data_IF_434889022645
#
_entry.id   IF_434889022645
#
_cell.length_a   1.000
_cell.length_b   1.000
_cell.length_c   1.000
_cell.angle_alpha   90.00
_cell.angle_beta   90.00
_cell.angle_gamma   90.00
#
_symmetry.space_group_name_H-M   'P 1'
#
loop_
_entity.id
_entity.type
_entity.pdbx_description
1 polymer ?
#
# COMPACT_ATOMS: atom_id res chain seq x y z
N UNK A 1 -3.98 -27.57 12.38
CA UNK A 1 -3.37 -27.72 11.37
C UNK A 1 -2.04 -27.52 11.52
N UNK A 2 -0.89 -27.61 11.09
CA UNK A 2 0.34 -28.00 11.29
C UNK A 2 0.97 -27.16 9.76
N UNK A 3 1.55 -25.65 10.37
CA UNK A 3 1.89 -25.53 9.13
C UNK A 3 3.48 -25.54 9.27
N UNK A 4 4.34 -25.20 8.34
CA UNK A 4 5.82 -24.73 8.16
C UNK A 4 6.19 -23.85 8.77
N UNK A 5 5.07 -22.69 8.21
CA UNK A 5 5.32 -21.43 8.11
C UNK A 5 4.37 -21.12 8.16
N UNK A 6 3.90 -20.16 9.66
CA UNK A 6 2.36 -18.96 9.94
C UNK A 6 3.12 -17.24 9.81
N UNK A 7 2.44 -17.16 8.59
CA UNK A 7 2.82 -15.28 8.82
C UNK A 7 1.82 -14.56 9.68
N UNK A 8 1.84 -13.56 10.18
CA UNK A 8 0.82 -13.20 11.49
C UNK A 8 1.16 -11.57 10.38
N UNK A 9 -0.36 -11.18 10.03
CA UNK A 9 -0.70 -9.88 9.23
C UNK A 9 -0.53 -10.06 7.89
N UNK A 10 -1.58 -10.29 7.27
CA UNK A 10 -1.73 -9.57 5.61
C UNK A 10 -1.41 -8.51 5.12
N UNK A 11 -0.80 -7.85 5.88
CA UNK A 11 -0.22 -6.05 4.81
C UNK A 11 0.74 -6.48 3.72
N UNK A 12 1.37 -5.48 2.81
CA UNK A 12 2.36 -5.20 2.34
C UNK A 12 3.74 -6.41 2.14
N UNK A 13 3.86 -6.72 3.44
CA UNK A 13 5.21 -7.42 3.95
C UNK A 13 4.34 -8.89 4.22
N UNK A 14 3.53 -8.81 4.75
CA UNK A 14 3.07 -10.44 5.25
C UNK A 14 2.86 -11.38 3.27
N UNK A 15 1.90 -10.10 2.82
CA UNK A 15 1.80 -10.39 1.48
C UNK A 15 2.96 -10.82 0.58
N UNK A 16 3.97 -9.78 0.94
CA UNK A 16 5.40 -10.33 -0.33
C UNK A 16 6.07 -11.58 0.44
N UNK A 17 6.24 -11.65 1.99
CA UNK A 17 6.66 -13.05 2.56
C UNK A 17 5.70 -14.08 2.62
N UNK A 18 4.41 -13.97 1.86
CA UNK A 18 3.46 -15.10 1.10
C UNK A 18 4.08 -15.56 -0.04
N UNK A 19 4.14 -15.01 -1.02
CA UNK A 19 4.75 -14.60 -2.47
C UNK A 19 5.52 -15.57 -2.34
N UNK A 20 6.79 -15.14 -1.66
CA UNK A 20 8.26 -15.26 -2.22
C UNK A 20 8.65 -16.89 -1.60
N UNK A 21 8.03 -17.02 -0.27
CA UNK A 21 7.67 -18.54 -0.01
C UNK A 21 6.74 -19.60 -0.19
N UNK A 22 6.30 -18.61 -1.05
CA UNK A 22 5.36 -20.10 -2.09
C UNK A 22 6.65 -20.68 -3.41
N UNK A 23 7.17 -20.12 -3.49
CA UNK A 23 8.40 -20.47 -4.88
C UNK A 23 9.21 -21.67 -4.05
N UNK A 24 9.16 -22.33 -2.38
CA UNK A 24 9.39 -23.82 -1.61
C UNK A 24 8.28 -24.43 -1.49
N UNK A 25 8.65 -25.58 -0.95
CA UNK A 25 7.54 -26.41 -0.99
C UNK A 25 7.41 -26.34 0.71
N UNK A 26 6.54 -25.16 1.15
CA UNK A 26 6.31 -25.33 2.56
C UNK A 26 4.73 -24.93 2.39
N UNK A 27 4.34 -26.23 3.87
CA UNK A 27 2.78 -25.69 3.93
C UNK A 27 2.90 -24.40 4.78
N UNK A 28 2.25 -23.07 3.96
CA UNK A 28 2.49 -22.11 4.56
C UNK A 28 0.49 -21.28 4.62
N UNK A 29 0.83 -20.64 6.38
CA UNK A 29 -0.56 -19.97 6.47
C UNK A 29 -0.22 -18.37 6.68
N UNK A 30 -1.34 -17.43 6.37
CA UNK A 30 -1.19 -16.08 6.64
C UNK A 30 -2.55 -16.07 6.98
N UNK A 31 -2.41 -14.98 8.25
CA UNK A 31 -3.11 -15.03 9.26
C UNK A 31 -3.61 -13.61 9.55
N UNK A 32 -5.08 -13.04 9.06
CA UNK A 32 -4.99 -11.54 8.75
C UNK A 32 -6.74 -11.20 9.81
N UNK A 33 -6.53 -10.13 10.62
CA UNK A 33 -7.53 -10.04 11.46
C UNK A 33 -8.50 -8.88 10.64
N UNK A 34 -8.09 -8.52 9.97
CA UNK A 34 -9.20 -7.78 9.04
C UNK A 34 -10.34 -8.64 8.03
N UNK A 35 -10.83 -7.84 7.27
CA UNK A 35 -12.00 -8.86 6.08
C UNK A 35 -11.27 -9.03 5.33
N UNK A 36 -9.97 -7.92 4.45
CA UNK A 36 -9.43 -8.08 3.35
C UNK A 36 -8.10 -8.08 3.65
N UNK A 37 -7.03 -8.03 2.95
CA UNK A 37 -5.79 -7.90 2.86
C UNK A 37 -5.35 -6.35 2.42
N UNK A 38 -4.46 -6.21 3.06
CA UNK A 38 -3.90 -4.65 2.88
C UNK A 38 -4.52 -4.24 3.00
N UNK A 39 -5.47 -3.82 4.08
CA UNK A 39 -6.32 -3.15 4.56
C UNK A 39 -5.62 -1.52 5.32
N UNK A 40 -4.35 -1.90 5.73
CA UNK A 40 -3.49 -0.76 6.44
C UNK A 40 -2.29 0.07 5.38
N UNK A 41 -2.78 -0.66 3.90
CA UNK A 41 -2.26 0.12 2.69
C UNK A 41 -2.86 1.00 2.83
N UNK A 42 -2.29 2.73 2.43
CA UNK A 42 -3.03 3.77 2.08
C UNK A 42 -4.22 3.76 1.21
N UNK A 43 -4.98 4.68 1.09
CA UNK A 43 -6.12 4.62 0.33
C UNK A 43 -6.35 4.93 -1.33
N UNK A 44 -5.06 5.65 -1.56
CA UNK A 44 -4.64 6.52 -2.36
C UNK A 44 -3.85 5.64 -3.31
N UNK A 45 -3.23 4.59 -3.11
CA UNK A 45 -2.52 3.55 -3.94
C UNK A 45 -1.70 4.62 -4.89
N UNK A 46 -0.87 5.16 -4.23
CA UNK A 46 0.26 5.78 -4.79
C UNK A 46 0.98 6.28 -3.56
N UNK A 47 1.91 6.01 -4.06
CA UNK A 47 3.29 6.02 -3.16
C UNK A 47 4.11 6.61 -3.82
N UNK A 48 5.47 7.00 -2.96
CA UNK A 48 7.00 7.86 -3.40
C UNK A 48 7.79 6.51 -3.19
N UNK A 49 8.53 6.51 -4.37
CA UNK A 49 9.63 5.77 -4.48
C UNK A 49 10.75 6.81 -4.08
N UNK A 50 11.79 6.61 -2.90
CA UNK A 50 12.66 7.00 -2.64
C UNK A 50 14.21 6.81 -3.60
N UNK A 51 15.14 7.70 -4.04
CA UNK A 51 16.14 6.88 -4.30
C UNK A 51 16.79 6.79 -3.14
N UNK A 52 17.07 7.57 -1.65
CA UNK A 52 17.33 7.15 -0.65
C UNK A 52 18.43 8.16 0.01
N UNK A 53 18.15 9.11 -0.99
CA UNK A 53 19.59 10.48 -0.51
C UNK A 53 19.33 11.37 0.92
N UNK A 54 17.53 11.12 1.13
CA UNK A 54 17.51 12.02 2.22
C UNK A 54 17.33 10.70 3.62
N UNK A 55 18.13 9.83 3.57
CA UNK A 55 17.61 8.72 4.26
C UNK A 55 18.70 8.86 5.54
N UNK A 56 18.95 8.79 6.71
CA UNK A 56 19.90 9.13 7.35
C UNK A 56 20.63 7.81 7.88
N UNK A 57 19.52 6.83 7.88
CA UNK A 57 20.20 4.87 8.39
C UNK A 57 20.61 4.35 7.43
N UNK A 58 22.25 4.33 7.27
CA UNK A 58 22.63 3.40 5.93
C UNK A 58 21.91 2.14 5.61
N UNK A 59 21.50 1.53 6.73
CA UNK A 59 20.88 0.29 6.53
C UNK A 59 19.29 0.64 5.50
N UNK A 60 18.78 1.27 6.28
CA UNK A 60 17.49 1.66 5.63
C UNK A 60 17.80 1.85 4.66
N UNK A 61 18.91 2.91 3.94
CA UNK A 61 19.43 3.15 2.59
C UNK A 61 19.45 1.91 1.85
N UNK A 62 20.31 1.28 1.64
CA UNK A 62 20.63 0.08 1.72
C UNK A 62 19.71 -1.20 1.04
N UNK A 63 18.58 -0.97 2.36
CA UNK A 63 17.13 -1.64 1.68
C UNK A 63 16.61 -0.95 0.81
N UNK A 64 16.80 0.48 0.50
CA UNK A 64 16.04 1.11 -0.92
C UNK A 64 16.70 0.82 -1.46
N UNK A 65 17.83 0.66 -2.17
CA UNK A 65 19.00 0.85 -3.24
C UNK A 65 18.59 -0.51 -3.60
N UNK A 66 18.46 -1.54 -3.39
CA UNK A 66 18.34 -2.95 -3.09
C UNK A 66 16.70 -3.60 -3.94
N UNK A 67 16.01 -2.91 -3.16
CA UNK A 67 14.58 -2.99 -3.01
C UNK A 67 14.50 -2.10 -4.72
N UNK A 68 14.99 -0.85 -5.04
CA UNK A 68 14.80 -0.17 -6.16
C UNK A 68 15.22 -1.13 -7.29
N UNK A 69 16.07 -1.69 -7.26
CA UNK A 69 17.05 -2.88 -8.39
C UNK A 69 16.06 -3.49 -8.73
N UNK A 70 15.03 -4.23 -8.20
CA UNK A 70 13.92 -5.59 -8.26
C UNK A 70 13.01 -4.84 -8.47
N UNK A 71 12.40 -3.29 -8.53
CA UNK A 71 11.15 -3.27 -8.60
C UNK A 71 10.34 -3.38 -10.40
N UNK A 72 11.54 -2.81 -11.01
CA UNK A 72 11.52 -2.67 -12.73
C UNK A 72 10.36 -4.60 -13.00
N UNK A 73 11.11 -5.32 -12.29
CA UNK A 73 10.79 -7.12 -12.98
C UNK A 73 10.03 -7.28 -12.18
N UNK A 74 9.87 -6.77 -10.87
CA UNK A 74 8.35 -7.43 -10.20
C UNK A 74 7.53 -6.38 -9.92
N UNK A 75 7.30 -5.62 -10.87
CA UNK A 75 6.23 -4.71 -11.64
C UNK A 75 5.66 -5.15 -12.91
N UNK A 76 6.52 -5.66 -13.56
CA UNK A 76 6.42 -6.78 -14.93
C UNK A 76 5.99 -8.04 -14.34
N UNK A 77 6.58 -8.75 -13.67
CA UNK A 77 6.00 -10.34 -13.34
C UNK A 77 4.30 -9.65 -12.81
N UNK A 78 4.07 -9.12 -11.63
CA UNK A 78 3.08 -8.97 -10.91
C UNK A 78 2.20 -8.35 -11.94
N UNK A 79 1.79 -7.69 -12.63
CA UNK A 79 1.21 -6.90 -13.50
C UNK A 79 1.13 -5.72 -12.64
N UNK A 80 1.46 -4.95 -12.35
CA UNK A 80 1.57 -3.99 -11.09
C UNK A 80 1.76 -2.32 -11.91
N UNK A 81 0.96 -1.53 -11.52
CA UNK A 81 1.57 0.19 -11.57
C UNK A 81 3.16 0.24 -10.82
N UNK A 82 4.35 0.45 -11.65
CA UNK A 82 5.44 1.08 -11.19
C UNK A 82 5.41 1.92 -12.27
N UNK A 83 5.99 3.19 -12.26
CA UNK A 83 6.91 4.57 -12.97
C UNK A 83 7.94 5.14 -12.53
N UNK A 84 8.49 5.39 -13.19
CA UNK A 84 9.84 6.01 -12.59
C UNK A 84 9.55 7.29 -13.15
N UNK A 85 9.29 8.42 -12.18
CA UNK A 85 9.30 10.00 -12.10
C UNK A 85 10.18 10.59 -11.66
N UNK A 86 10.78 11.28 -11.97
CA UNK A 86 11.79 12.37 -11.94
C UNK A 86 11.71 13.06 -10.48
N UNK A 87 12.54 13.33 -9.52
CA UNK A 87 11.57 14.23 -8.45
C UNK A 87 12.81 15.88 -8.34
N UNK A 88 11.84 16.74 -7.89
CA UNK A 88 12.61 18.16 -7.61
C UNK A 88 12.34 18.07 -5.82
N UNK A 89 13.24 18.45 -5.09
CA UNK A 89 13.25 18.50 -4.02
C UNK A 89 13.80 19.79 -3.47
N UNK A 90 13.07 20.83 -2.83
CA UNK A 90 13.42 21.81 -2.22
C UNK A 90 13.40 21.60 -0.64
N UNK A 91 14.50 22.31 -0.06
CA UNK A 91 15.01 21.79 1.21
C UNK A 91 15.22 23.64 1.93
N UNK A 92 14.94 23.82 3.30
CA UNK A 92 14.96 24.72 3.79
C UNK A 92 15.79 25.43 3.93
N UNK A 93 17.10 24.98 3.56
CA UNK A 93 18.14 26.22 3.36
C UNK A 93 19.27 25.36 2.59
N UNK A 94 20.29 26.40 1.90
CA UNK A 94 20.93 25.66 0.92
C UNK A 94 21.92 24.72 1.70
N UNK A 95 22.04 25.58 2.70
CA UNK A 95 23.25 23.86 3.80
C UNK A 95 22.84 22.94 3.50
N UNK A 96 21.47 22.65 4.39
CA UNK A 96 20.41 21.24 3.83
C UNK A 96 20.68 20.89 2.67
N UNK A 97 20.21 21.55 1.69
CA UNK A 97 20.66 21.13 0.17
C UNK A 97 22.10 20.39 -0.61
N UNK A 98 23.12 21.00 0.03
CA UNK A 98 23.93 20.62 -0.05
C UNK A 98 24.77 19.43 0.72
N UNK A 99 24.26 19.67 1.77
CA UNK A 99 24.85 18.04 2.47
C UNK A 99 24.08 17.07 2.13
N UNK A 100 22.70 17.04 1.71
CA UNK A 100 22.14 15.73 1.10
C UNK A 100 22.75 15.60 -0.11
N UNK A 101 23.00 16.50 -1.17
CA UNK A 101 23.63 15.85 -2.73
C UNK A 101 25.13 15.60 -2.21
N UNK A 102 26.26 15.95 -1.30
CA UNK A 102 27.16 15.72 -0.66
C UNK A 102 27.16 13.78 -0.23
N UNK A 103 25.92 13.74 0.18
CA UNK A 103 25.24 12.59 1.06
C UNK A 103 25.40 11.52 -0.14
N UNK A 104 24.30 11.98 -1.17
CA UNK A 104 24.12 11.32 -2.85
C UNK A 104 25.33 10.97 -3.37
N UNK A 105 26.31 12.26 -3.35
CA UNK A 105 27.66 11.87 -4.29
C UNK A 105 28.45 10.41 -3.41
N UNK A 106 28.63 10.85 -2.19
CA UNK A 106 29.33 10.15 -0.95
C UNK A 106 28.55 8.38 -1.33
N UNK A 107 27.35 8.30 -1.61
CA UNK A 107 26.68 6.78 -2.05
C UNK A 107 26.38 6.36 -2.89
N UNK A 108 26.95 7.27 -4.19
CA UNK A 108 27.27 7.19 -5.21
C UNK A 108 25.82 6.92 -6.37
N UNK A 109 24.65 8.02 -5.48
CA UNK A 109 24.11 7.89 -6.85
C UNK A 109 23.27 8.68 -8.11
N UNK A 110 23.61 8.11 -8.88
CA UNK A 110 23.99 8.40 -10.05
C UNK A 110 22.47 9.35 -10.96
N UNK A 111 22.75 10.12 -11.19
CA UNK A 111 21.39 10.82 -11.62
C UNK A 111 20.58 11.76 -10.94
N UNK A 112 21.46 12.46 -9.90
CA UNK A 112 21.18 13.76 -8.78
C UNK A 112 22.18 14.63 -9.33
N UNK A 113 21.58 15.86 -9.34
CA UNK A 113 22.04 17.27 -9.69
C UNK A 113 21.72 18.27 -8.31
N UNK A 114 22.42 19.16 -8.04
CA UNK A 114 22.23 20.05 -7.08
C UNK A 114 21.85 21.52 -8.05
N UNK A 115 20.49 22.09 -8.44
CA UNK A 115 20.31 22.93 -9.71
C UNK A 115 20.15 24.40 -8.53
N UNK A 116 20.54 25.14 -9.04
CA UNK A 116 20.11 26.63 -8.79
C UNK A 116 18.51 26.89 -8.94
N UNK A 117 17.70 27.06 -8.48
CA UNK A 117 16.71 27.43 -8.69
C UNK A 117 16.11 27.92 -10.50
N UNK A 118 16.54 29.06 -10.79
CA UNK A 118 16.49 29.48 -12.29
C UNK A 118 16.40 27.97 -13.18
N UNK A 119 17.09 27.64 -13.16
CA UNK A 119 17.63 26.16 -13.95
C UNK A 119 16.20 24.89 -13.45
N UNK A 120 16.16 24.23 -12.36
CA UNK A 120 15.13 24.43 -12.12
C UNK A 120 13.63 24.57 -12.69
N UNK A 121 13.45 25.76 -12.30
CA UNK A 121 12.42 26.57 -13.33
C UNK A 121 12.05 25.91 -14.31
N UNK A 122 13.36 26.20 -15.05
CA UNK A 122 13.49 26.30 -16.78
C UNK A 122 12.63 24.45 -16.77
N UNK A 123 13.68 23.49 -16.37
CA UNK A 123 13.06 22.36 -15.93
C UNK A 123 11.23 21.83 -15.60
N UNK A 124 11.15 22.17 -14.79
CA UNK A 124 9.72 22.30 -14.56
C UNK A 124 9.32 23.28 -13.89
N UNK A 125 7.86 24.23 -14.60
CA UNK A 125 7.65 25.49 -14.28
C UNK A 125 6.89 25.06 -12.89
N UNK A 126 6.67 24.67 -12.67
CA UNK A 126 5.94 24.29 -11.09
C UNK A 126 6.65 24.63 -9.92
N UNK A 127 8.22 24.50 -10.09
CA UNK A 127 8.81 25.06 -9.12
C UNK A 127 9.39 26.91 -9.32
N UNK A 128 8.58 27.23 -8.20
CA UNK A 128 8.54 28.64 -8.00
C UNK A 128 10.06 29.05 -7.97
N UNK A 129 10.37 30.45 -8.58
CA UNK A 129 11.71 31.13 -8.05
C UNK A 129 11.52 31.56 -6.94
N UNK A 130 13.26 31.34 -6.41
CA UNK A 130 13.62 31.36 -5.14
C UNK A 130 14.92 31.53 -4.93
N UNK A 131 15.49 32.19 -3.67
CA UNK A 131 17.14 32.29 -3.50
C UNK A 131 17.31 30.85 -2.96
N UNK A 132 18.07 30.04 -4.03
CA UNK A 132 18.49 28.75 -3.22
C UNK A 132 18.59 27.64 -4.08
N UNK A 133 18.85 26.49 -3.98
CA UNK A 133 19.27 25.55 -4.49
C UNK A 133 17.81 23.89 -4.31
N UNK A 134 17.61 23.47 -5.69
CA UNK A 134 16.67 22.34 -6.25
C UNK A 134 17.96 21.15 -6.09
N UNK A 135 17.38 20.09 -5.58
CA UNK A 135 18.24 18.73 -6.17
C UNK A 135 17.08 18.02 -6.90
N UNK A 136 17.37 18.04 -7.86
CA UNK A 136 16.79 17.20 -9.35
C UNK A 136 17.35 15.63 -8.94
N UNK A 137 16.64 14.33 -9.13
CA UNK A 137 16.75 13.20 -8.77
C UNK A 137 16.10 12.33 -10.08
N UNK A 138 16.63 11.60 -10.89
CA UNK A 138 16.31 10.65 -11.99
C UNK A 138 15.39 8.70 -11.84
N UNK A 139 16.04 9.32 -10.35
CA UNK A 139 15.89 7.81 -9.48
C UNK A 139 14.82 7.34 -8.83
N UNK A 140 13.79 8.38 -8.54
CA UNK A 140 12.70 8.34 -8.02
C UNK A 140 11.25 7.91 -8.77
N UNK A 141 9.89 7.11 -7.94
CA UNK A 141 9.13 6.47 -8.76
C UNK A 141 7.77 6.59 -7.93
N UNK A 142 6.88 6.21 -8.58
CA UNK A 142 5.74 5.83 -8.08
C UNK A 142 5.22 4.25 -8.03
N UNK A 143 5.24 4.17 -6.89
CA UNK A 143 3.81 2.59 -7.20
C UNK A 143 2.54 2.81 -6.64
N UNK A 144 1.98 1.74 -6.64
CA UNK A 144 0.25 1.14 -6.34
C UNK A 144 0.79 -0.25 -5.31
N UNK A 145 0.95 0.36 -3.77
CA UNK A 145 1.32 -1.20 -2.99
C UNK A 145 0.31 -1.84 -2.98
N UNK A 146 -1.13 -1.37 -2.76
CA UNK A 146 -2.06 -2.00 -2.49
C UNK A 146 -2.26 -3.02 -3.67
N UNK A 147 -1.75 -2.61 -4.78
CA UNK A 147 -1.98 -3.79 -6.04
C UNK A 147 -0.67 -4.87 -6.02
N UNK A 148 0.42 -4.15 -5.20
CA UNK A 148 1.45 -5.24 -5.15
C UNK A 148 1.09 -5.81 -3.95
N UNK A 149 0.40 -5.53 -3.11
CA UNK A 149 0.03 -6.56 -2.23
C UNK A 149 -0.94 -7.30 -2.12
N UNK A 150 -1.87 -7.12 -3.08
CA UNK A 150 -3.18 -8.36 -3.46
C UNK A 150 -2.61 -8.88 -4.84
N UNK A 151 -1.72 -8.75 -5.68
CA UNK A 151 -1.09 -9.62 -7.05
C UNK A 151 -0.44 -10.42 -6.23
N UNK A 152 0.67 -10.03 -5.34
CA UNK A 152 1.52 -11.38 -4.71
C UNK A 152 0.56 -12.33 -3.89
N UNK A 153 -0.79 -11.55 -2.97
CA UNK A 153 -1.50 -12.43 -2.28
C UNK A 153 -2.20 -13.33 -3.00
N UNK A 154 -2.76 -12.71 -4.05
CA UNK A 154 -3.33 -13.97 -5.05
C UNK A 154 -2.99 -14.90 -5.83
N UNK A 155 -1.44 -14.19 -6.41
CA UNK A 155 -0.61 -15.48 -6.72
C UNK A 155 -0.12 -16.54 -5.49
N UNK A 156 -0.02 -16.02 -4.12
CA UNK A 156 0.03 -16.69 -3.51
C UNK A 156 -0.77 -17.82 -3.04
N UNK A 157 -1.95 -17.50 -2.92
CA UNK A 157 -3.12 -18.90 -2.80
C UNK A 157 -3.42 -19.18 -4.23
N UNK A 158 -3.15 -18.82 -4.79
CA UNK A 158 -2.87 -19.70 -6.14
C UNK A 158 -1.86 -20.87 -6.45
N UNK A 159 -0.88 -20.42 -5.63
CA UNK A 159 0.05 -21.44 -5.34
C UNK A 159 0.21 -22.17 -3.80
N UNK A 160 -0.87 -22.18 -3.47
CA UNK A 160 -1.33 -23.23 -2.07
C UNK A 160 -1.08 -22.46 -0.90
N UNK A 161 -0.83 -21.13 -0.63
CA UNK A 161 -0.84 -20.91 0.52
C UNK A 161 -2.57 -20.49 1.23
N UNK A 162 -2.50 -20.88 2.44
CA UNK A 162 -3.81 -20.63 3.41
C UNK A 162 -3.27 -19.49 3.77
N UNK A 163 -4.84 -18.53 2.85
CA UNK A 163 -5.17 -17.07 4.02
C UNK A 163 -6.33 -17.68 4.95
N UNK A 164 -6.41 -17.00 6.06
CA UNK A 164 -7.27 -17.07 7.02
C UNK A 164 -7.48 -15.43 7.47
N UNK A 165 -8.47 -14.44 6.87
CA UNK A 165 -8.83 -13.45 7.18
C UNK A 165 -9.74 -13.42 8.26
N UNK A 166 -10.23 -12.25 8.24
CA UNK A 166 -11.22 -11.81 10.17
C UNK A 166 -10.52 -13.11 11.11
N UNK A 167 -9.58 -13.33 11.17
CA UNK A 167 -9.58 -14.10 12.34
C UNK A 167 -7.80 -13.55 12.97
N UNK A 168 -8.26 -13.17 14.38
CA UNK A 168 -7.40 -11.98 15.62
C UNK A 168 -5.98 -13.24 15.86
N UNK A 169 -4.90 -12.78 15.82
CA UNK A 169 -4.01 -13.71 16.99
C UNK A 169 -4.41 -12.78 18.36
N UNK A 170 -3.58 -14.05 19.46
CA UNK A 170 -4.52 -13.53 20.72
C UNK A 170 -3.56 -13.93 21.67
N UNK A 171 -2.46 -15.05 20.96
CA UNK A 171 -1.70 -15.38 21.86
C UNK A 171 -0.48 -15.81 20.81
N UNK A 172 0.76 -16.15 21.38
CA UNK A 172 2.15 -17.16 20.69
C UNK A 172 2.85 -17.45 21.69
N UNK A 173 2.99 -19.10 21.88
CA UNK A 173 3.67 -19.86 22.92
C UNK A 173 4.53 -20.82 22.58
N UNK A 174 5.57 -21.04 22.41
CA UNK A 174 6.67 -22.11 22.28
C UNK A 174 5.88 -23.34 22.75
N UNK A 175 6.79 -24.67 22.19
CA UNK A 175 6.30 -25.57 22.56
C UNK A 175 7.02 -26.22 22.74
N UNK A 176 7.47 -27.10 24.06
CA UNK A 176 7.80 -28.01 24.99
C UNK A 176 8.91 -29.12 24.05
N UNK A 177 8.31 -29.38 22.89
CA UNK A 177 9.21 -30.44 21.97
C UNK A 177 9.78 -29.42 20.55
N UNK A 178 9.85 -28.27 20.63
CA UNK A 178 9.60 -27.51 19.13
C UNK A 178 8.45 -26.86 18.85
N UNK A 179 8.85 -25.93 18.23
CA UNK A 179 7.89 -25.09 17.38
C UNK A 179 7.03 -24.04 18.15
N UNK A 180 5.74 -23.47 17.33
CA UNK A 180 5.10 -22.21 18.27
C UNK A 180 3.70 -22.87 18.03
N UNK A 181 2.89 -22.36 19.02
CA UNK A 181 1.67 -21.97 19.01
C UNK A 181 0.97 -20.88 18.60
N UNK A 182 -0.18 -20.79 17.83
CA UNK A 182 -0.63 -19.45 17.51
C UNK A 182 -1.62 -19.95 18.04
N UNK A 183 -2.44 -19.41 18.74
CA UNK A 183 -3.75 -18.74 19.33
C UNK A 183 -4.36 -18.05 18.87
N UNK A 184 -5.89 -18.26 18.51
CA UNK A 184 -6.50 -17.01 17.22
C UNK A 184 -7.92 -17.16 18.05
N UNK A 185 -8.91 -16.13 17.88
CA UNK A 185 -10.60 -15.97 18.14
C UNK A 185 -11.28 -16.83 17.73
N UNK A 186 -10.22 -17.59 16.28
CA UNK A 186 -11.29 -18.77 16.04
C UNK A 186 -10.83 -20.14 16.11
N UNK A 187 -9.15 -20.41 16.01
CA UNK A 187 -8.83 -22.00 16.18
C UNK A 187 -7.34 -21.49 16.62
N UNK A 188 -6.78 -22.68 16.72
CA UNK A 188 -5.18 -23.06 17.28
C UNK A 188 -4.33 -23.31 16.60
N UNK A 189 -3.05 -23.03 16.14
CA UNK A 189 -2.36 -23.50 15.10
C UNK A 189 -1.11 -23.63 15.57
N UNK A 190 -0.05 -25.04 14.95
CA UNK A 190 1.34 -25.23 15.21
C UNK A 190 1.69 -24.47 14.24
N UNK A 191 3.24 -24.18 14.03
CA UNK A 191 3.98 -23.96 13.02
C UNK A 191 5.80 -24.36 13.99
N UNK A 192 6.21 -24.60 12.81
CA UNK A 192 7.80 -24.83 12.65
C UNK A 192 8.51 -22.92 13.16
N UNK A 193 8.09 -22.39 12.01
CA UNK A 193 8.28 -21.22 12.32
C UNK A 193 6.96 -20.19 12.04
N UNK A 194 7.13 -19.05 12.73
CA UNK A 194 6.46 -17.88 12.67
C UNK A 194 7.18 -16.57 12.40
N UNK A 195 6.46 -16.26 11.43
CA UNK A 195 7.06 -14.34 11.41
C UNK A 195 5.62 -13.43 11.27
N UNK A 196 6.49 -13.05 12.20
CA UNK A 196 5.68 -11.83 12.39
C UNK A 196 5.92 -10.12 11.88
N UNK A 197 4.45 -10.02 11.26
CA UNK A 197 4.61 -8.44 10.49
C UNK A 197 3.63 -7.60 11.02
N UNK A 198 3.13 -7.74 12.31
CA UNK A 198 2.29 -6.52 12.72
C UNK A 198 2.66 -5.79 13.68
N UNK A 199 1.97 -4.62 13.85
CA UNK A 199 2.67 -3.49 14.54
C UNK A 199 1.73 -3.43 15.80
N UNK A 200 1.71 -3.15 16.93
CA UNK A 200 1.13 -2.70 18.20
C UNK A 200 0.54 -3.46 18.51
N UNK A 201 0.61 -4.85 18.30
CA UNK A 201 -0.41 -5.90 18.80
C UNK A 201 0.62 -6.53 20.23
N UNK A 202 -0.32 -7.08 21.37
CA UNK A 202 0.08 -7.58 22.66
C UNK A 202 0.53 -9.07 22.21
N UNK A 203 0.27 -9.62 21.49
CA UNK A 203 0.89 -11.08 21.46
C UNK A 203 2.59 -10.99 20.82
N UNK A 204 2.93 -12.03 21.95
CA UNK A 204 4.75 -12.05 21.30
C UNK A 204 5.06 -13.20 22.53
N UNK A 205 6.51 -13.82 21.81
CA UNK A 205 7.48 -15.04 22.81
C UNK A 205 8.47 -13.67 23.49
N UNK A 206 8.48 -12.78 23.34
CA UNK A 206 9.20 -11.81 23.76
C UNK A 206 8.78 -11.09 24.98
N UNK A 207 9.65 -10.60 26.20
CA UNK A 207 9.20 -10.36 27.36
C UNK A 207 9.37 -8.76 27.28
N UNK A 208 10.41 -8.40 26.40
CA UNK A 208 10.44 -6.71 25.92
C UNK A 208 9.78 -6.00 25.17
N UNK A 209 9.47 -4.49 25.21
CA UNK A 209 8.77 -3.99 24.78
C UNK A 209 9.41 -3.15 23.22
N UNK A 210 7.92 -3.54 22.30
CA UNK A 210 8.99 -2.69 21.45
C UNK A 210 9.29 -1.22 20.98
N UNK A 211 9.58 -1.36 20.00
CA UNK A 211 10.48 0.45 20.23
C UNK A 211 9.89 0.97 18.89
N UNK A 212 8.77 1.61 19.91
CA UNK A 212 7.64 2.61 18.92
C UNK A 212 8.59 3.49 18.70
N UNK A 213 8.54 3.98 17.77
CA UNK A 213 8.61 5.86 17.55
C UNK A 213 7.58 6.62 17.46
N UNK A 214 7.70 7.49 17.27
CA UNK A 214 6.95 8.91 17.18
C UNK A 214 5.88 9.09 16.34
N UNK A 215 4.10 8.85 16.24
CA UNK A 215 3.04 8.86 15.52
C UNK A 215 3.27 10.24 14.80
N UNK A 216 3.04 10.13 13.76
CA UNK A 216 2.94 11.44 12.97
C UNK A 216 2.12 11.41 11.97
N UNK A 217 1.08 12.06 11.18
CA UNK A 217 0.01 12.57 10.49
C UNK A 217 0.96 12.65 9.24
N UNK A 218 -0.09 12.15 7.78
CA UNK A 218 -0.13 12.13 6.84
C UNK A 218 -1.57 12.87 6.09
N UNK A 219 -1.71 14.26 5.44
CA UNK A 219 -2.82 14.48 5.64
C UNK A 219 -2.50 14.21 3.48
N UNK A 220 -3.73 13.85 3.25
CA UNK A 220 -3.79 13.42 1.61
C UNK A 220 -4.73 14.26 1.07
N UNK A 221 -4.59 14.50 -0.14
CA UNK A 221 -5.41 15.45 -1.04
C UNK A 221 -5.52 15.09 -2.49
N UNK A 222 -6.19 14.31 -2.61
CA UNK A 222 -6.36 14.16 -4.23
C UNK A 222 -7.27 14.57 -5.26
N UNK A 223 -6.20 15.37 -6.19
CA UNK A 223 -6.66 16.62 -6.92
C UNK A 223 -6.68 16.36 -8.45
N UNK A 224 -8.09 16.54 -9.13
CA UNK A 224 -7.89 16.47 -10.38
C UNK A 224 -6.74 17.26 -11.75
N UNK A 225 -6.85 15.96 -12.40
CA UNK A 225 -5.76 16.85 -13.11
C UNK A 225 -5.87 18.08 -13.67
N UNK A 226 -4.82 19.09 -13.53
CA UNK A 226 -4.91 20.29 -14.38
C UNK A 226 -4.29 19.91 -15.60
N UNK A 227 -5.05 20.25 -17.01
CA UNK A 227 -4.42 19.89 -18.86
C UNK A 227 -4.05 21.17 -18.59
N UNK A 228 -3.77 22.31 -18.13
CA UNK A 228 -2.86 23.33 -18.43
C UNK A 228 -1.50 23.45 -17.83
N UNK A 229 -1.64 23.01 -16.72
CA UNK A 229 -0.52 23.34 -15.76
C UNK A 229 -0.37 21.58 -14.93
N UNK A 230 -0.40 20.97 -15.92
CA UNK A 230 0.24 19.39 -15.58
C UNK A 230 1.46 18.99 -14.44
N UNK A 231 1.06 18.67 -13.37
CA UNK A 231 2.35 18.19 -12.80
C UNK A 231 2.93 17.11 -12.99
N UNK A 232 3.91 16.61 -13.87
CA UNK A 232 4.90 15.48 -14.36
C UNK A 232 5.55 14.87 -13.52
N UNK A 233 5.93 15.60 -12.67
CA UNK A 233 7.17 15.63 -11.70
C UNK A 233 6.81 15.17 -10.55
N UNK A 234 7.37 14.33 -9.45
CA UNK A 234 7.55 14.87 -8.40
C UNK A 234 8.01 15.56 -7.90
N UNK A 235 7.24 16.78 -6.79
CA UNK A 235 7.99 17.88 -6.12
C UNK A 235 7.68 18.00 -4.49
N UNK A 236 8.31 17.83 -4.28
CA UNK A 236 8.62 17.56 -2.49
C UNK A 236 9.47 19.02 -2.35
N UNK A 237 8.74 19.40 -1.17
CA UNK A 237 9.25 20.73 -0.44
C UNK A 237 9.38 20.44 1.07
N UNK A 238 10.79 20.44 2.28
CA UNK A 238 11.18 20.45 3.35
C UNK A 238 10.61 21.81 3.46
N UNK A 239 9.58 22.17 4.79
CA UNK A 239 9.66 23.57 4.63
C UNK A 239 10.15 23.72 6.47
N UNK A 240 10.48 25.15 7.44
CA UNK A 240 11.12 25.61 8.15
C UNK A 240 10.45 24.95 9.60
N UNK A 241 8.93 24.89 9.56
CA UNK A 241 8.55 24.49 10.40
C UNK A 241 8.67 22.85 10.50
N UNK A 242 9.47 22.13 9.89
CA UNK A 242 9.65 20.76 9.61
C UNK A 242 8.06 20.04 9.05
N UNK A 243 7.57 20.43 8.08
CA UNK A 243 6.15 20.07 7.50
C UNK A 243 7.08 19.45 6.51
N UNK A 244 6.48 18.64 5.84
CA UNK A 244 7.02 18.14 4.58
C UNK A 244 5.60 17.84 3.46
N UNK A 245 5.44 18.93 2.54
CA UNK A 245 5.17 18.50 1.13
C UNK A 245 5.21 17.27 0.17
N UNK A 246 4.31 16.49 -0.33
CA UNK A 246 4.92 15.88 -1.86
C UNK A 246 3.52 15.88 -2.44
N UNK A 247 4.39 16.56 -3.95
CA UNK A 247 3.07 15.94 -4.89
C UNK A 247 3.87 14.71 -5.79
N UNK A 248 2.70 13.64 -5.86
CA UNK A 248 2.97 12.44 -6.50
C UNK A 248 2.01 12.45 -7.87
N UNK A 249 1.87 12.50 -8.89
CA UNK A 249 1.74 12.25 -10.43
C UNK A 249 0.89 10.33 -9.73
N UNK A 250 -0.24 10.08 -10.18
CA UNK A 250 -1.01 8.81 -9.52
C UNK A 250 -1.02 8.20 -11.07
N UNK A 251 -1.34 6.80 -11.24
CA UNK A 251 -2.22 5.94 -11.86
C UNK A 251 -3.28 6.23 -12.16
N UNK A 252 -4.22 6.95 -11.40
CA UNK A 252 -5.29 7.54 -11.93
C UNK A 252 -5.13 8.55 -13.10
N UNK A 253 -3.92 8.98 -13.37
CA UNK A 253 -4.00 10.47 -13.93
C UNK A 253 -4.44 11.90 -12.74
N UNK A 254 -4.46 11.65 -11.87
CA UNK A 254 -4.63 12.59 -11.03
C UNK A 254 -3.62 12.89 -10.05
N UNK A 255 -3.80 13.78 -9.39
CA UNK A 255 -2.53 14.48 -8.42
C UNK A 255 -2.44 13.89 -7.17
N UNK A 256 -2.11 13.59 -6.52
CA UNK A 256 -1.86 13.32 -4.63
C UNK A 256 -1.22 14.00 -4.57
N UNK A 257 -1.45 15.16 -3.25
CA UNK A 257 -0.75 15.81 -2.32
C UNK A 257 -0.67 15.51 -1.39
N UNK A 258 0.29 15.15 -0.51
CA UNK A 258 0.35 14.50 0.87
C UNK A 258 1.74 15.71 1.49
N UNK A 259 0.90 15.96 2.63
CA UNK A 259 1.58 16.73 3.96
C UNK A 259 1.88 15.75 5.16
N UNK A 260 2.95 15.93 5.47
CA UNK A 260 3.55 15.49 7.05
C UNK A 260 3.42 16.64 7.57
N UNK A 261 3.06 16.11 8.93
CA UNK A 261 2.62 17.39 9.89
C UNK A 261 2.31 16.98 11.21
N UNK A 262 2.39 17.75 11.83
CA UNK A 262 2.93 17.12 13.83
C UNK A 262 1.16 17.26 14.01
N UNK A 263 0.10 17.79 13.55
CA UNK A 263 -1.18 17.98 13.54
C UNK A 263 -2.49 18.06 12.75
N UNK A 264 -3.60 17.39 12.69
CA UNK A 264 -4.41 17.61 11.35
C UNK A 264 -4.73 18.92 11.04
N UNK A 265 -4.85 19.02 10.01
CA UNK A 265 -5.59 21.00 9.58
C UNK A 265 -6.64 20.98 8.75
N UNK A 266 -7.13 22.02 8.95
CA UNK A 266 -8.62 21.71 8.23
C UNK A 266 -8.34 22.12 6.33
N UNK A 267 -9.32 21.65 5.52
CA UNK A 267 -9.47 21.40 4.43
C UNK A 267 -8.60 23.01 3.74
N UNK A 268 -9.09 23.99 4.50
CA UNK A 268 -8.74 25.40 3.80
C UNK A 268 -7.38 25.43 3.99
N UNK A 269 -6.73 25.19 5.41
CA UNK A 269 -5.22 25.52 5.47
C UNK A 269 -3.93 24.52 4.31
N UNK A 270 -4.71 23.27 4.98
CA UNK A 270 -4.35 21.91 3.76
C UNK A 270 -4.28 22.64 2.50
N UNK A 271 -5.20 22.90 1.68
CA UNK A 271 -5.30 23.27 0.30
C UNK A 271 -4.40 24.49 0.21
N UNK A 272 -4.02 25.39 1.10
CA UNK A 272 -2.97 26.34 0.93
C UNK A 272 -1.63 25.94 0.72
N UNK A 273 -1.22 24.63 1.26
CA UNK A 273 0.08 24.38 1.03
C UNK A 273 0.41 23.62 0.07
N UNK A 274 -0.87 23.07 -0.05
CA UNK A 274 -0.94 22.40 -1.88
C UNK A 274 -0.73 24.01 -3.24
N UNK A 275 -1.39 24.74 -3.05
CA UNK A 275 -1.40 26.07 -3.79
C UNK A 275 -0.08 26.60 -3.34
N UNK A 276 0.45 26.77 -2.51
CA UNK A 276 2.24 27.34 -2.11
C UNK A 276 2.72 26.52 -3.24
N UNK A 277 2.66 25.04 -3.90
CA UNK A 277 3.36 24.76 -4.88
C UNK A 277 2.75 24.99 -6.06
N UNK A 278 1.69 24.65 -6.24
CA UNK A 278 1.22 24.67 -7.59
C UNK A 278 0.23 25.87 -8.19
N UNK A 279 0.06 26.65 -7.18
CA UNK A 279 -0.56 27.98 -7.64
C UNK A 279 -1.91 27.91 -6.74
N UNK A 280 -2.75 28.69 -7.76
CA UNK A 280 -4.10 28.47 -7.04
C UNK A 280 -5.41 27.74 -7.50
N UNK A 281 -6.51 27.17 -6.95
CA UNK A 281 -7.16 26.10 -8.23
C UNK A 281 -8.22 26.30 -7.23
N UNK A 282 -9.52 25.90 -7.85
CA UNK A 282 -10.40 25.63 -7.62
C UNK A 282 -11.29 24.61 -6.37
N UNK A 283 -11.81 24.52 -5.37
CA UNK A 283 -12.07 23.81 -4.43
C UNK A 283 -12.83 22.60 -5.10
N UNK A 284 -13.61 22.49 -5.84
CA UNK A 284 -14.27 21.34 -6.87
C UNK A 284 -13.37 20.80 -7.22
N UNK A 285 -12.26 20.78 -7.65
CA UNK A 285 -10.77 19.76 -8.17
C UNK A 285 -10.80 18.60 -6.86
N UNK A 286 -11.14 19.06 -5.66
CA UNK A 286 -9.95 17.92 -4.96
C UNK A 286 -11.46 17.07 -4.94
N UNK A 287 -10.74 15.46 -5.07
CA UNK A 287 -11.69 14.75 -5.57
C UNK A 287 -11.82 14.09 -3.97
N UNK A 288 -10.72 13.55 -2.77
CA UNK A 288 -10.99 12.85 -1.63
C UNK A 288 -9.95 13.64 -0.85
N UNK A 289 -10.37 14.01 -0.10
CA UNK A 289 -9.44 14.07 1.49
C UNK A 289 -9.81 12.93 2.06
N UNK A 290 -7.97 12.52 2.99
CA UNK A 290 -7.83 11.51 3.75
C UNK A 290 -6.76 11.78 4.78
N UNK A 291 -6.87 11.50 6.13
CA UNK A 291 -5.61 11.14 6.74
C UNK A 291 -5.63 9.88 7.28
N UNK A 292 -3.90 9.63 7.20
CA UNK A 292 -3.29 8.20 7.59
C UNK A 292 -1.79 9.16 8.75
N UNK A 293 -2.04 7.84 9.63
CA UNK A 293 -0.93 8.01 10.21
C UNK A 293 0.03 7.12 9.89
N UNK A 294 1.14 7.50 9.99
CA UNK A 294 2.66 7.00 10.55
C UNK A 294 3.21 6.56 11.42
N UNK A 295 4.29 5.45 11.85
CA UNK A 295 5.00 5.67 12.69
C UNK A 295 6.39 5.74 12.50
N UNK A 296 7.17 6.10 13.40
CA UNK A 296 8.68 6.76 13.30
C UNK A 296 9.69 4.68 13.41
N UNK A 297 8.83 3.57 13.22
CA UNK A 297 9.34 2.33 14.25
C UNK A 297 10.65 2.59 13.25
N UNK A 298 11.37 2.08 13.67
CA UNK A 298 12.86 1.29 12.85
C UNK A 298 12.50 0.22 11.96
N UNK A 299 12.67 0.49 11.09
CA UNK A 299 13.17 -0.88 9.90
C UNK A 299 14.04 -1.53 10.44
N UNK A 300 13.50 -3.11 11.01
CA UNK A 300 15.04 -3.94 11.03
C UNK A 300 14.13 -5.42 11.50
N UNK A 301 14.78 -6.38 11.17
CA UNK A 301 14.36 -7.98 11.23
C UNK A 301 15.08 -8.11 12.54
N UNK A 302 14.55 -8.54 13.61
CA UNK A 302 14.39 -9.23 15.18
C UNK A 302 14.57 -10.25 14.68
N UNK A 303 16.11 -10.69 15.18
CA UNK A 303 16.10 -12.50 14.52
C UNK A 303 16.92 -12.72 16.27
N UNK A 304 16.78 -12.38 17.10
CA UNK A 304 17.03 -12.60 18.65
C UNK A 304 16.54 -14.13 18.76
N UNK A 305 15.10 -14.71 18.18
CA UNK A 305 14.50 -15.77 18.66
C UNK A 305 14.30 -16.43 17.64
N UNK A 306 14.97 -15.81 15.92
CA UNK A 306 14.97 -16.67 14.91
C UNK A 306 15.86 -17.82 14.56
N UNK A 307 16.24 -18.45 15.82
CA UNK A 307 17.12 -20.21 16.06
C UNK A 307 15.66 -20.77 16.74
N UNK A 308 14.61 -20.26 17.46
CA UNK A 308 13.39 -21.13 18.11
C UNK A 308 12.34 -20.84 16.94
N UNK A 309 12.99 -20.34 15.75
CA UNK A 309 11.81 -20.59 14.81
C UNK A 309 10.85 -19.00 14.94
N UNK A 310 11.06 -18.07 15.30
CA UNK A 310 10.59 -16.69 15.79
C UNK A 310 11.16 -15.52 15.05
N UNK A 311 10.45 -15.13 13.97
CA UNK A 311 11.00 -14.08 13.31
C UNK A 311 10.43 -12.86 13.41
N UNK A 312 10.46 -11.29 13.76
CA UNK A 312 9.96 -10.26 14.13
C UNK A 312 10.38 -8.95 12.62
N UNK A 313 9.40 -9.19 12.11
CA UNK A 313 9.55 -7.85 10.86
C UNK A 313 9.02 -6.31 11.80
N UNK A 314 9.75 -5.98 11.96
CA UNK A 314 9.40 -4.26 12.21
C UNK A 314 9.52 -3.19 10.94
N UNK A 315 8.45 -2.94 11.10
CA UNK A 315 8.77 -2.03 10.02
C UNK A 315 7.50 -1.40 9.19
N UNK A 316 6.28 -0.77 10.29
CA UNK A 316 5.53 0.33 10.31
C UNK A 316 5.84 1.91 10.37
N UNK A 317 5.98 2.04 8.79
CA UNK A 317 7.07 3.29 8.88
C UNK A 317 6.78 3.74 7.07
N UNK A 318 6.86 5.29 7.36
CA UNK A 318 6.51 5.76 5.97
C UNK A 318 6.91 5.33 4.77
N UNK A 319 8.50 4.37 5.17
CA UNK A 319 9.17 4.36 3.81
C UNK A 319 9.05 2.37 3.68
N UNK A 320 8.13 2.09 4.33
CA UNK A 320 7.87 0.01 4.29
C UNK A 320 7.56 0.11 2.78
N UNK A 321 7.09 0.69 2.11
CA UNK A 321 6.92 1.10 0.21
C UNK A 321 8.11 0.24 -0.33
N UNK A 322 9.33 1.31 0.16
CA UNK A 322 10.72 1.35 -0.42
C UNK A 322 11.34 0.19 0.23
N UNK A 323 11.39 -0.49 0.69
CA UNK A 323 12.19 -1.41 1.49
C UNK A 323 11.09 -2.74 1.30
N UNK A 324 10.14 -2.87 1.03
CA UNK A 324 9.43 -4.26 1.24
C UNK A 324 10.14 -5.44 0.65
N UNK A 325 10.92 -5.34 -0.40
CA UNK A 325 11.41 -6.09 -1.39
C UNK A 325 12.74 -6.98 -0.98
N UNK A 326 13.67 -5.87 -0.73
CA UNK A 326 14.64 -6.25 0.03
C UNK A 326 14.58 -7.04 1.70
N UNK A 327 14.05 -6.54 2.31
CA UNK A 327 13.21 -6.69 4.02
C UNK A 327 12.64 -8.09 3.54
N UNK A 328 11.55 -8.36 2.82
CA UNK A 328 11.32 -9.73 2.74
C UNK A 328 12.87 -10.57 1.96
N UNK A 329 13.04 -10.23 1.27
CA UNK A 329 14.35 -11.33 1.00
C UNK A 329 15.05 -11.75 1.58
N UNK A 330 15.50 -10.76 2.33
CA UNK A 330 16.59 -10.98 3.75
C UNK A 330 15.73 -11.98 4.77
N UNK A 331 14.49 -11.62 5.43
CA UNK A 331 13.39 -12.41 5.89
C UNK A 331 12.93 -13.69 5.25
N UNK A 332 13.30 -14.24 4.15
CA UNK A 332 12.44 -15.38 3.54
C UNK A 332 14.33 -16.35 3.51
N UNK A 333 15.20 -15.64 3.66
CA UNK A 333 16.54 -16.12 3.65
C UNK A 333 16.53 -16.80 5.41
N UNK A 334 16.35 -15.77 6.00
CA UNK A 334 16.17 -16.32 7.73
C UNK A 334 15.17 -17.71 7.80
N UNK A 335 14.39 -17.37 7.42
CA UNK A 335 13.29 -18.47 7.46
C UNK A 335 13.42 -19.67 6.56
N UNK A 336 14.23 -19.40 5.55
CA UNK A 336 14.84 -21.03 4.33
C UNK A 336 16.16 -21.72 5.23
N UNK A 337 16.70 -20.67 6.30
CA UNK A 337 17.97 -21.47 6.92
C UNK A 337 17.22 -22.49 8.39
N UNK A 338 15.66 -22.37 8.56
CA UNK A 338 14.75 -23.94 9.25
C UNK A 338 14.79 -24.81 8.42
N UNK A 339 15.10 -24.82 7.18
CA UNK A 339 14.43 -25.77 6.44
C UNK A 339 15.49 -26.38 5.93
N UNK A 340 15.29 -27.80 5.14
CA UNK A 340 15.84 -27.87 4.14
C UNK A 340 14.84 -27.98 2.70
N UNK A 341 14.29 -26.61 2.44
CA UNK A 341 13.36 -26.11 1.61
C UNK A 341 13.73 -26.52 -0.04
N UNK A 342 12.99 -27.19 -0.80
CA UNK A 342 13.14 -27.42 -1.86
C UNK A 342 12.20 -26.48 -2.72
N UNK A 343 12.86 -26.36 -4.26
CA UNK A 343 11.98 -25.14 -4.87
C UNK A 343 10.66 -26.02 -5.48
N UNK A 344 9.87 -24.78 -5.56
CA UNK A 344 8.58 -25.28 -6.06
C UNK A 344 8.48 -25.70 -7.54
N UNK A 345 8.78 -27.03 -8.29
CA UNK A 345 8.41 -26.44 -9.64
C UNK A 345 7.47 -26.50 -10.43
N UNK A 346 6.41 -26.40 -9.58
CA UNK A 346 4.80 -26.37 -10.47
C UNK A 346 4.73 -24.76 -9.71
N UNK A 347 5.36 -24.03 -9.32
CA UNK A 347 5.35 -21.91 -9.23
C UNK A 347 4.72 -21.82 -10.64
N UNK A 348 3.57 -21.27 -10.14
CA UNK A 348 2.68 -20.26 -11.54
C UNK A 348 3.14 -18.73 -10.85
N UNK A 349 3.55 -18.14 -11.18
CA UNK A 349 3.66 -16.91 -11.66
C UNK A 349 2.55 -16.05 -12.09
N UNK A 350 1.86 -16.15 -12.97
CA UNK A 350 1.00 -15.60 -13.87
C UNK A 350 -0.23 -15.34 -12.69
N UNK A 351 -0.69 -14.30 -12.40
CA UNK A 351 -2.21 -14.26 -12.08
C UNK A 351 -3.22 -14.11 -12.87
N UNK A 352 -4.46 -14.68 -12.34
CA UNK A 352 -5.72 -14.84 -13.14
C UNK A 352 -5.53 -13.45 -13.95
N UNK A 353 -6.49 -13.13 -15.06
CA UNK A 353 -6.22 -12.37 -15.83
C UNK A 353 -8.07 -12.25 -15.26
N UNK A 354 -8.25 -10.33 -15.44
CA UNK A 354 -9.18 -9.70 -15.07
C UNK A 354 -9.03 -8.12 -16.13
N UNK A 355 -10.58 -7.83 -16.08
CA UNK A 355 -10.79 -6.37 -17.45
C UNK A 355 -11.28 -5.51 -16.41
N UNK A 356 -10.90 -4.28 -16.77
CA UNK A 356 -10.78 -3.06 -16.38
C UNK A 356 -11.96 -2.38 -17.61
N UNK A 357 -12.86 -2.20 -17.63
CA UNK A 357 -14.24 -1.71 -18.76
C UNK A 357 -13.39 -0.70 -19.23
N UNK A 358 -13.39 0.43 -18.48
CA UNK A 358 -12.80 1.81 -19.11
C UNK A 358 -11.46 1.74 -19.74
N UNK A 359 -10.59 0.90 -19.57
CA UNK A 359 -9.15 0.67 -20.31
C UNK A 359 -9.55 -0.07 -21.64
N UNK A 360 -10.42 -1.07 -22.30
CA UNK A 360 -11.05 -1.59 -22.87
C UNK A 360 -11.42 -0.84 -24.71
N UNK A 361 -10.95 -1.13 -25.35
CA UNK A 361 -11.96 -0.66 -26.99
C UNK A 361 -12.93 -1.22 -26.90
N UNK A 362 -13.82 -0.95 -27.86
CA UNK A 362 -15.59 -0.98 -28.04
C UNK A 362 -15.58 -2.42 -28.24
N UNK A 363 -14.71 -2.51 -29.07
CA UNK A 363 -14.58 -4.26 -29.77
C UNK A 363 -14.59 -4.67 -28.48
N UNK A 364 -13.44 -4.61 -27.76
CA UNK A 364 -13.27 -6.35 -26.61
C UNK A 364 -14.12 -5.99 -25.39
N UNK A 365 -15.04 -5.08 -24.92
CA UNK A 365 -16.38 -4.58 -24.41
C UNK A 365 -17.50 -4.89 -24.89
N UNK A 366 -17.79 -5.37 -26.58
CA UNK A 366 -18.93 -6.09 -26.83
C UNK A 366 -18.35 -7.58 -26.84
N UNK A 367 -17.30 -7.92 -26.78
CA UNK A 367 -17.16 -9.33 -26.96
C UNK A 367 -17.11 -9.66 -25.37
N UNK A 368 -16.72 -8.88 -24.59
CA UNK A 368 -16.79 -9.24 -22.93
C UNK A 368 -18.28 -9.04 -22.00
N UNK A 369 -19.19 -8.41 -22.82
CA UNK A 369 -20.47 -8.71 -22.94
C UNK A 369 -21.25 -9.59 -23.26
N UNK A 370 -21.08 -9.89 -24.39
CA UNK A 370 -21.63 -11.31 -24.83
C UNK A 370 -21.13 -12.52 -24.20
N UNK A 371 -20.04 -12.47 -23.12
CA UNK A 371 -19.48 -13.42 -22.55
C UNK A 371 -20.12 -13.62 -21.43
N UNK A 372 -20.10 -12.35 -20.88
CA UNK A 372 -21.14 -12.13 -19.41
C UNK A 372 -21.38 -10.88 -19.23
N UNK A 373 -23.17 -10.58 -19.34
CA UNK A 373 -23.76 -9.34 -19.37
C UNK A 373 -23.79 -8.79 -18.45
N UNK A 374 -23.31 -8.84 -17.35
CA UNK A 374 -23.13 -7.97 -16.42
C UNK A 374 -21.71 -6.91 -16.50
N UNK A 375 -20.91 -7.32 -17.73
CA UNK A 375 -20.10 -6.17 -18.03
C UNK A 375 -21.14 -5.52 -19.12
N UNK A 376 -22.11 -5.45 -19.37
CA UNK A 376 -23.02 -4.58 -20.12
C UNK A 376 -23.98 -3.38 -18.82
N UNK A 377 -23.70 -3.71 -17.73
CA UNK A 377 -24.24 -3.12 -16.36
C UNK A 377 -23.61 -2.17 -15.81
N UNK A 378 -23.70 -1.00 -16.47
CA UNK A 378 -22.92 0.56 -15.27
C UNK A 378 -23.68 0.38 -14.55
N UNK A 379 -22.08 0.50 -13.36
CA UNK A 379 -22.76 0.86 -11.46
C UNK A 379 -22.29 2.28 -11.51
N UNK A 380 -20.77 2.26 -11.30
CA UNK A 380 -20.38 3.85 -11.79
C UNK A 380 -20.31 4.29 -12.61
N UNK A 381 -20.63 5.61 -13.22
CA UNK A 381 -20.55 6.39 -14.43
C UNK A 381 -19.42 7.02 -14.64
N UNK A 382 -19.23 7.42 -12.96
CA UNK A 382 -18.21 8.22 -12.54
C UNK A 382 -16.56 7.85 -13.33
N UNK A 383 -16.48 6.84 -12.79
CA UNK A 383 -15.11 5.83 -12.89
C UNK A 383 -15.15 5.12 -13.90
N UNK A 384 -16.62 4.78 -14.76
CA UNK A 384 -16.61 4.01 -16.14
C UNK A 384 -16.22 2.30 -15.48
N UNK A 385 -17.52 2.01 -14.72
CA UNK A 385 -17.02 0.40 -13.91
C UNK A 385 -18.62 -0.19 -14.01
N UNK A 386 -18.71 -1.37 -14.17
CA UNK A 386 -19.75 -2.20 -14.28
C UNK A 386 -19.94 -3.27 -12.94
N UNK A 387 -21.03 -3.98 -13.67
CA UNK A 387 -21.17 -4.75 -12.54
C UNK A 387 -20.60 -5.91 -12.37
N UNK A 388 -20.02 -6.40 -13.83
CA UNK A 388 -18.95 -7.40 -13.97
C UNK A 388 -17.53 -7.58 -13.29
N UNK A 389 -16.98 -6.29 -13.48
CA UNK A 389 -16.12 -6.10 -12.36
C UNK A 389 -16.22 -6.03 -10.73
N UNK A 390 -17.20 -5.23 -10.33
CA UNK A 390 -17.45 -5.62 -8.94
C UNK A 390 -17.48 -6.84 -8.92
N UNK A 391 -18.62 -8.13 -9.50
CA UNK A 391 -18.31 -9.67 -9.20
C UNK A 391 -16.76 -10.07 -9.35
N UNK A 392 -16.64 -9.91 -10.28
CA UNK A 392 -15.10 -10.09 -10.51
C UNK A 392 -14.49 -9.99 -9.24
N UNK A 393 -14.41 -8.92 -8.41
CA UNK A 393 -13.45 -8.20 -7.48
C UNK A 393 -13.51 -8.82 -6.73
N UNK A 394 -15.06 -9.74 -6.75
CA UNK A 394 -15.75 -10.36 -4.99
C UNK A 394 -14.78 -11.59 -4.89
N UNK A 395 -15.31 -12.48 -6.56
CA UNK A 395 -14.69 -14.06 -6.66
C UNK A 395 -13.31 -14.45 -7.11
N UNK A 396 -12.62 -13.24 -7.14
CA UNK A 396 -11.20 -13.89 -7.62
C UNK A 396 -10.54 -13.84 -5.87
N UNK A 397 -9.35 -14.70 -6.66
CA UNK A 397 -8.58 -15.25 -5.06
C UNK A 397 -8.23 -14.34 -4.41
N UNK A 398 -8.50 -13.59 -3.13
CA UNK A 398 -8.39 -12.93 -2.06
C UNK A 398 -9.18 -12.10 -2.38
N UNK A 399 -10.39 -11.71 -2.54
CA UNK A 399 -11.22 -11.23 -3.46
C UNK A 399 -11.55 -10.75 -2.45
N UNK A 400 -12.75 -8.80 -2.69
CA UNK A 400 -12.36 -7.76 -1.88
C UNK A 400 -14.24 -8.78 -0.80
N UNK A 401 -14.14 -8.65 0.04
CA UNK A 401 -14.98 -8.46 1.07
C UNK A 401 -15.96 -7.37 1.66
N UNK A 402 -15.47 -6.00 1.51
CA UNK A 402 -15.83 -4.86 1.80
C UNK A 402 -16.04 -3.73 1.16
N UNK A 403 -16.85 -3.02 1.42
CA UNK A 403 -16.73 -1.96 0.13
C UNK A 403 -15.43 -0.83 0.13
N UNK A 404 -14.61 -0.80 1.06
CA UNK A 404 -13.29 -0.19 0.48
C UNK A 404 -12.36 -1.34 -0.32
N UNK A 405 -12.56 -2.93 -0.04
CA UNK A 405 -11.66 -3.80 -1.09
C UNK A 405 -12.53 -3.58 -2.46
N UNK A 406 -13.90 -3.40 -2.85
CA UNK A 406 -14.34 -3.17 -3.51
C UNK A 406 -13.87 -2.04 -4.62
N UNK A 407 -13.85 -1.05 -3.93
CA UNK A 407 -12.87 0.50 -4.52
C UNK A 407 -11.83 0.39 -4.96
N UNK A 408 -11.19 -0.07 -3.72
CA UNK A 408 -9.38 -0.09 -4.19
C UNK A 408 -9.47 -0.95 -5.45
N UNK A 409 -10.02 -1.85 -5.58
CA UNK A 409 -10.09 -3.19 -6.79
C UNK A 409 -10.73 -2.21 -8.05
N UNK A 410 -11.67 -1.93 -7.99
CA UNK A 410 -12.70 -1.62 -9.39
C UNK A 410 -12.39 0.01 -9.31
N UNK A 411 -12.04 0.84 -8.53
CA UNK A 411 -11.91 2.11 -8.51
C UNK A 411 -13.33 2.79 -8.75
N UNK A 412 -14.24 2.05 -7.91
CA UNK A 412 -16.02 2.29 -7.69
C UNK A 412 -15.74 3.52 -6.30
N UNK A 413 -16.47 4.25 -6.35
CA UNK A 413 -16.60 5.53 -5.12
C UNK A 413 -15.22 6.42 -4.99
N UNK A 414 -14.58 6.02 -5.68
CA UNK A 414 -12.69 7.52 -5.92
C UNK A 414 -13.46 8.50 -6.87
N UNK A 415 -14.77 8.41 -7.66
CA UNK A 415 -14.76 9.57 -8.56
C UNK A 415 -15.59 11.06 -7.21
N UNK A 416 -15.62 12.16 -8.35
CA UNK A 416 -16.38 13.20 -8.17
C UNK A 416 -17.95 13.08 -7.31
N UNK A 417 -18.40 12.27 -7.43
CA UNK A 417 -20.01 11.79 -6.42
C UNK A 417 -19.43 10.87 -5.34
N UNK A 418 -18.74 10.65 -5.07
CA UNK A 418 -18.06 10.00 -3.63
C UNK A 418 -19.29 9.16 -3.26
N UNK A 419 -19.85 8.13 -4.36
CA UNK A 419 -20.53 7.25 -4.01
C UNK A 419 -22.09 7.47 -4.04
N UNK A 420 -22.16 8.96 -4.12
CA UNK A 420 -23.44 8.82 -4.16
C UNK A 420 -24.69 8.50 -4.78
N UNK A 421 -24.40 7.80 -5.77
CA UNK A 421 -25.05 6.97 -7.25
C UNK A 421 -24.71 4.94 -6.85
N UNK A 422 -23.56 5.36 -6.80
CA UNK A 422 -23.19 3.54 -6.69
C UNK A 422 -22.65 2.92 -5.86
N UNK A 423 -22.76 3.74 -4.69
CA UNK A 423 -22.44 3.13 -3.11
C UNK A 423 -23.53 1.93 -2.88
N UNK A 424 -24.83 2.13 -2.92
CA UNK A 424 -26.10 1.44 -2.44
C UNK A 424 -25.56 0.17 -3.49
N UNK A 425 -25.60 0.27 -4.79
CA UNK A 425 -25.90 -1.10 -5.67
C UNK A 425 -23.92 -1.46 -5.40
N UNK A 426 -23.41 -1.25 -4.66
CA UNK A 426 -21.60 -1.81 -4.52
C UNK A 426 -21.98 -2.79 -3.11
N UNK A 427 -22.68 -2.40 -1.98
CA UNK A 427 -23.42 -2.85 -1.27
C UNK A 427 -24.44 -4.00 -1.52
N UNK A 428 -25.51 -4.13 -2.40
CA UNK A 428 -26.16 -4.60 -2.80
C UNK A 428 -25.47 -6.01 -3.53
N UNK A 429 -24.54 -5.46 -4.57
CA UNK A 429 -23.66 -6.80 -5.31
C UNK A 429 -22.67 -7.37 -3.84
N UNK A 430 -22.16 -6.88 -2.96
CA UNK A 430 -21.47 -7.32 -2.35
C UNK A 430 -22.35 -8.72 -1.12
N UNK A 431 -23.26 -7.77 -0.61
CA UNK A 431 -24.53 -8.79 -0.36
C UNK A 431 -24.79 -9.88 -0.52
N UNK A 432 -25.10 -9.78 -1.95
CA UNK A 432 -25.74 -11.45 -2.83
C UNK A 432 -24.74 -11.85 -3.25
N UNK A 433 -23.22 -11.21 -3.31
CA UNK A 433 -22.22 -12.47 -3.63
C UNK A 433 -21.54 -13.30 -2.40
N UNK A 434 -21.82 -12.73 -1.16
CA UNK A 434 -21.24 -13.05 -0.09
C UNK A 434 -22.09 -13.82 0.91
N UNK A 435 -23.60 -13.90 0.20
CA UNK A 435 -24.54 -14.42 0.61
C UNK A 435 -25.05 -13.86 2.37
N UNK A 436 -24.80 -12.72 2.32
CA UNK A 436 -25.01 -11.50 3.65
C UNK A 436 -26.45 -10.75 3.20
N UNK A 437 -26.58 -10.20 4.45
CA UNK A 437 -27.81 -9.65 4.39
C UNK A 437 -26.66 -8.11 4.12
N UNK A 438 -27.67 -6.84 3.83
CA UNK A 438 -26.81 -5.67 3.37
C UNK A 438 -26.23 -4.75 4.66
N UNK A 439 -27.21 -5.35 5.97
CA UNK A 439 -26.51 -4.74 7.05
C UNK A 439 -25.13 -5.14 7.59
N UNK A 440 -25.34 -6.60 6.93
CA UNK A 440 -23.73 -6.84 7.38
C UNK A 440 -22.51 -6.62 6.62
N UNK A 441 -22.82 -5.45 6.04
CA UNK A 441 -21.18 -5.56 5.32
C UNK A 441 -21.04 -3.96 5.17
N UNK A 442 -19.45 -4.38 5.46
CA UNK A 442 -18.77 -3.31 6.78
C UNK A 442 -17.93 -2.64 5.35
N UNK A 443 -17.69 -1.16 5.63
CA UNK A 443 -17.09 -0.01 5.45
C UNK A 443 -15.72 -0.79 4.55
N UNK A 444 -14.50 -0.74 5.91
CA UNK A 444 -13.27 -1.02 5.78
C UNK A 444 -13.49 -2.51 6.53
N UNK A 445 -13.46 -1.87 8.38
CA UNK A 445 -13.42 -3.00 9.46
C UNK A 445 -14.38 -3.41 9.64
N UNK A 446 -13.64 -4.13 11.29
CA UNK A 446 -14.96 -4.35 12.17
C UNK A 446 -15.69 -3.37 12.81
N UNK A 447 -16.91 -3.39 13.01
CA UNK A 447 -18.03 -2.22 13.45
C UNK A 447 -18.17 -0.81 12.57
N UNK A 448 -18.12 -1.40 11.50
CA UNK A 448 -17.53 0.20 9.92
C UNK A 448 -18.97 -0.10 9.12
N UNK A 449 -20.04 -0.96 9.82
CA UNK A 449 -21.39 -0.64 9.40
C UNK A 449 -22.03 0.63 8.69
N UNK A 450 -22.29 0.28 7.41
CA UNK A 450 -22.70 1.46 6.33
C UNK A 450 -24.26 1.41 6.53
N UNK A 451 -24.83 0.72 6.96
CA UNK A 451 -26.73 0.59 7.01
C UNK A 451 -26.66 -0.18 8.42
N UNK A 452 -27.15 0.74 9.20
CA UNK A 452 -27.46 0.56 10.63
C UNK A 452 -28.67 -0.58 10.88
N UNK A 453 -29.99 -0.22 9.84
CA UNK A 453 -31.21 -0.38 10.25
C UNK A 453 -31.50 -0.04 9.02
N UNK A 454 -33.01 -0.70 8.57
CA UNK A 454 -34.28 -0.51 7.61
C UNK A 454 -34.96 0.54 8.07
N UNK A 455 -35.33 1.71 7.26
CA UNK A 455 -36.46 2.96 7.05
C UNK A 455 -37.60 2.63 8.59
N UNK A 456 -37.98 1.44 8.78
CA UNK A 456 -39.44 1.06 9.57
C UNK A 456 -38.55 0.14 10.44
N UNK A 457 -37.26 0.71 11.15
CA UNK A 457 -36.93 -0.56 12.39
C UNK A 457 -36.40 0.29 13.36
N UNK A 458 -37.28 1.73 13.89
CA UNK A 458 -36.62 2.48 14.91
C UNK A 458 -37.66 2.70 16.02
N UNK A 459 -38.02 1.42 16.57
CA UNK A 459 -38.57 1.37 17.92
C UNK A 459 -37.36 0.78 18.66
N UNK A 460 -35.91 0.89 18.73
CA UNK A 460 -34.53 0.78 19.73
C UNK A 460 -33.66 1.34 19.37
N UNK A 461 -33.64 2.97 19.30
CA UNK A 461 -32.78 3.51 19.17
C UNK A 461 -32.77 4.10 20.83
#
# INVERSE_FOLDING_TARGET
>A
MDYDVIILGGGLIGCSMAYELCKYNLNIGVIEKNFDIAEDVALFNSSLILDGKDIEDERVFELIRRSNQNLDRLSEELDVFYEKVPSFTVYPSDQEAERIYKRALERKIEGVSLLKSEEANKMNHNIKPHEGYVIYSMNTGVISPYDYATAMAEIAYDNGVSFRVEEEVLDIQDLPRGGIKVTTNKNRYTARVVVRTTFGDKYTIKKDSEVVGEEGIVENMLVEKDFMNEVKHIIKEYKDNGEVITLVPTSTNKLLATLQTGSSKEFSQMKKEVESVIGPFPPERVDIINESRYWAEPILIDEEYAKDGYIHIQAKNYAVDNVFSALTTDAVELVLKQFKATSNNDFKVKRREYYRFREMSDEERNEIIRIDPKYGKMVCLCSNVTEGEIVDSIRRPMGARTVEGVRRRTGTIFGRCQGSYCLTKVIGILARELHKSPLEIMNDKKDSQIIFARIKEFDSI
#
